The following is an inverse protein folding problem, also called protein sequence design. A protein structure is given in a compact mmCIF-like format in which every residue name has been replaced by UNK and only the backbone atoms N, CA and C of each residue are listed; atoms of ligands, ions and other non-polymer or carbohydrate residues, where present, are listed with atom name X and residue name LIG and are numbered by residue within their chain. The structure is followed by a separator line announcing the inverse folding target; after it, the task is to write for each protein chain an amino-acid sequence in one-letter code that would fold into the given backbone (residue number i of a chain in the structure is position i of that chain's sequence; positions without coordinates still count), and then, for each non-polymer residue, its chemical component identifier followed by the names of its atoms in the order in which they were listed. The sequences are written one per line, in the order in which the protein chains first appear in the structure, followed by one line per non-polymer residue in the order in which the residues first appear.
data_IF_040265918544
#
_entry.id   IF_040265918544
#
_cell.length_a   1.000
_cell.length_b   1.000
_cell.length_c   1.000
_cell.angle_alpha   90.00
_cell.angle_beta   90.00
_cell.angle_gamma   90.00
#
_symmetry.space_group_name_H-M   'P 1'
#
loop_
_entity.id
_entity.type
_entity.pdbx_description
1 polymer ?
#
# COMPACT_ATOMS: atom_id res chain seq x y z
N UNK A 1 -49.30 -5.55 -2.16
CA UNK A 1 -48.04 -4.84 -2.56
C UNK A 1 -47.54 -5.17 -1.10
N UNK A 2 -46.21 -5.74 -1.32
CA UNK A 2 -45.55 -5.58 0.02
C UNK A 2 -43.65 -5.10 -0.25
N UNK A 3 -43.51 -3.82 0.02
CA UNK A 3 -42.22 -3.01 -0.58
C UNK A 3 -41.38 -3.46 0.27
N UNK A 4 -40.41 -4.66 -0.05
CA UNK A 4 -39.35 -4.88 0.58
C UNK A 4 -38.19 -3.98 0.20
N UNK A 5 -38.06 -3.18 1.15
CA UNK A 5 -36.83 -1.99 1.69
C UNK A 5 -35.54 -3.04 1.64
N UNK A 6 -34.51 -2.89 0.51
CA UNK A 6 -33.09 -3.11 0.81
C UNK A 6 -32.35 -2.61 0.95
N UNK A 7 -32.58 -2.49 2.63
CA UNK A 7 -31.22 -1.94 3.09
C UNK A 7 -30.24 -2.47 2.92
N UNK A 8 -28.96 -1.18 2.50
CA UNK A 8 -27.65 -1.60 2.03
C UNK A 8 -27.02 -1.60 3.12
N UNK A 9 -26.66 -2.61 3.68
CA UNK A 9 -25.23 -2.86 4.68
C UNK A 9 -23.65 -2.11 3.78
N UNK A 10 -23.57 -1.85 4.29
CA UNK A 10 -22.21 -0.85 4.15
C UNK A 10 -21.98 -1.67 4.60
N UNK A 11 -20.48 -2.34 4.20
CA UNK A 11 -19.64 -3.35 5.04
C UNK A 11 -18.72 -2.07 5.73
N UNK A 12 -18.57 -2.49 6.84
CA UNK A 12 -17.55 -1.67 7.63
C UNK A 12 -16.61 -2.15 7.52
N UNK A 13 -15.47 -0.61 7.12
CA UNK A 13 -14.11 -0.59 7.04
C UNK A 13 -13.06 -1.84 8.20
N UNK A 14 -12.89 -2.95 7.31
CA UNK A 14 -12.04 -3.76 7.91
C UNK A 14 -10.45 -3.21 8.36
N UNK A 15 -9.71 -2.27 7.43
CA UNK A 15 -9.07 -1.86 7.69
C UNK A 15 -8.76 -0.29 7.88
N UNK A 16 -7.97 0.47 8.74
CA UNK A 16 -7.69 1.75 8.29
C UNK A 16 -6.42 2.44 8.28
N UNK A 17 -6.01 3.14 6.85
CA UNK A 17 -4.71 3.22 6.45
C UNK A 17 -4.34 4.95 7.15
N UNK A 18 -3.20 4.74 8.40
CA UNK A 18 -2.78 5.73 7.94
C UNK A 18 -1.07 6.23 7.55
N UNK A 19 -1.40 7.32 7.04
CA UNK A 19 0.19 7.69 6.65
C UNK A 19 0.73 8.94 7.42
N UNK A 20 1.98 9.34 7.46
CA UNK A 20 2.77 10.22 7.94
C UNK A 20 3.96 10.33 7.38
N UNK A 21 4.19 11.74 7.48
CA UNK A 21 5.68 12.04 6.66
C UNK A 21 6.60 12.51 8.21
N UNK A 22 8.09 12.19 8.06
CA UNK A 22 9.20 11.83 8.94
C UNK A 22 9.62 13.48 9.38
N UNK A 23 9.07 14.46 8.50
CA UNK A 23 9.12 16.07 8.34
C UNK A 23 7.93 16.40 7.55
N UNK A 24 7.35 17.81 8.10
CA UNK A 24 6.36 18.54 7.24
C UNK A 24 6.90 19.35 6.14
N UNK A 25 8.71 19.86 6.19
CA UNK A 25 9.18 20.09 5.13
C UNK A 25 10.50 20.08 4.82
N UNK A 26 10.15 19.91 3.59
CA UNK A 26 11.57 19.31 2.86
C UNK A 26 12.28 20.29 1.60
N UNK A 27 13.65 19.78 1.34
CA UNK A 27 13.94 20.89 0.38
C UNK A 27 13.79 20.46 -1.27
N UNK A 28 13.89 21.28 -2.23
CA UNK A 28 13.81 20.56 -3.42
C UNK A 28 15.29 19.75 -3.51
N UNK A 29 15.00 18.53 -4.12
CA UNK A 29 15.66 17.17 -4.41
C UNK A 29 16.01 16.32 -3.16
N UNK A 30 15.47 16.47 -1.69
CA UNK A 30 15.48 16.05 -0.71
C UNK A 30 15.06 14.91 -0.47
N UNK A 31 14.71 13.57 -0.12
CA UNK A 31 14.25 12.26 -0.27
C UNK A 31 13.27 12.83 1.09
N UNK A 32 11.71 12.43 0.82
CA UNK A 32 10.81 12.23 1.44
C UNK A 32 10.43 11.17 2.00
N UNK A 33 10.50 11.03 3.25
CA UNK A 33 10.20 9.79 3.89
C UNK A 33 8.88 9.70 4.55
N UNK A 34 8.17 8.84 4.50
CA UNK A 34 6.71 8.50 4.82
C UNK A 34 6.44 7.29 5.53
N UNK A 35 5.78 6.80 6.43
CA UNK A 35 5.53 5.84 6.82
C UNK A 35 3.87 5.95 6.61
N UNK A 36 3.66 4.66 6.35
CA UNK A 36 2.50 4.08 6.22
C UNK A 36 1.92 2.85 6.98
N UNK A 37 0.95 3.09 8.02
CA UNK A 37 0.07 1.86 8.82
C UNK A 37 -0.84 1.41 8.57
N UNK A 38 -1.15 -0.10 8.44
CA UNK A 38 -2.57 -0.82 8.51
C UNK A 38 -3.27 -0.70 10.12
N UNK A 39 -3.93 -0.02 10.14
CA UNK A 39 -4.47 -0.41 11.53
C UNK A 39 -6.02 -1.25 11.28
N UNK A 40 -6.16 -2.40 12.28
CA UNK A 40 -7.35 -3.16 11.93
C UNK A 40 -8.67 -2.66 13.14
N UNK A 41 -9.15 -2.18 12.33
CA UNK A 41 -10.58 -1.34 13.15
C UNK A 41 -11.89 -2.99 13.20
N UNK A 42 -11.53 -3.80 12.46
CA UNK A 42 -12.40 -5.04 12.95
C UNK A 42 -12.34 -5.56 14.13
N UNK A 43 -13.03 -6.63 14.32
CA UNK A 43 -13.30 -7.69 15.74
C UNK A 43 -12.72 -9.43 15.26
N UNK A 44 -12.14 -8.78 14.52
CA UNK A 44 -11.30 -10.32 14.02
C UNK A 44 -10.12 -10.12 13.74
N UNK A 45 -8.76 -10.79 13.46
CA UNK A 45 -7.70 -11.05 13.42
C UNK A 45 -7.91 -11.38 11.73
N UNK A 46 -6.79 -10.09 11.04
CA UNK A 46 -6.77 -10.38 9.75
C UNK A 46 -4.77 -10.07 9.30
N UNK A 47 -4.68 -10.60 8.53
CA UNK A 47 -3.12 -10.55 7.72
C UNK A 47 -3.03 -9.29 7.31
N UNK A 48 -1.94 -8.67 7.01
CA UNK A 48 -1.66 -7.47 6.21
C UNK A 48 -0.12 -8.29 5.51
N UNK A 49 0.32 -7.58 4.04
CA UNK A 49 1.74 -7.96 3.22
C UNK A 49 1.56 -6.53 2.89
N UNK A 50 3.52 -6.46 3.42
CA UNK A 50 3.93 -4.81 3.22
C UNK A 50 4.25 -5.12 1.73
N UNK A 51 4.79 -4.04 1.20
CA UNK A 51 5.20 -3.59 -0.24
C UNK A 51 6.62 -4.71 0.01
N UNK A 52 6.43 -5.58 -0.78
CA UNK A 52 7.13 -7.16 -1.32
C UNK A 52 8.41 -6.32 -2.25
N UNK A 53 7.70 -5.71 -3.57
CA UNK A 53 8.58 -5.42 -4.38
C UNK A 53 9.13 -3.76 -4.47
N UNK A 54 10.00 -3.69 -4.89
CA UNK A 54 10.68 -2.05 -5.19
C UNK A 54 9.89 -1.39 -6.54
N UNK A 55 8.69 -1.85 -6.91
CA UNK A 55 7.88 -1.66 -7.98
C UNK A 55 6.20 -1.01 -7.97
N UNK A 56 5.82 -0.14 -8.14
CA UNK A 56 4.33 0.42 -7.91
C UNK A 56 3.22 0.26 -9.12
N UNK A 57 3.77 -0.48 -10.48
CA UNK A 57 3.47 -0.75 -11.39
C UNK A 57 1.57 -1.51 -11.22
N UNK A 58 1.83 -1.52 -10.18
CA UNK A 58 0.30 -2.49 -9.94
C UNK A 58 0.22 -3.57 -10.82
N UNK A 59 1.31 -4.31 -10.82
CA UNK A 59 1.70 -5.61 -11.75
C UNK A 59 1.43 -7.22 -10.69
N UNK A 60 1.89 -6.59 -9.42
CA UNK A 60 1.99 -7.47 -7.94
C UNK A 60 1.15 -6.92 -7.06
N UNK A 61 0.65 -8.03 -6.47
CA UNK A 61 -0.01 -7.91 -5.46
C UNK A 61 0.61 -8.11 -3.78
N UNK A 62 0.47 -7.34 -2.71
CA UNK A 62 -0.37 -6.28 -2.74
C UNK A 62 0.09 -4.89 -2.93
N UNK A 63 -0.76 -3.93 -3.59
CA UNK A 63 -0.15 -3.41 -4.58
C UNK A 63 -0.19 -1.85 -3.32
N UNK A 64 0.87 -0.94 -3.42
CA UNK A 64 0.63 0.02 -2.54
C UNK A 64 0.89 1.16 -3.57
N UNK A 65 0.09 2.42 -3.69
CA UNK A 65 0.24 3.68 -4.36
C UNK A 65 -0.04 5.15 -3.98
N UNK A 66 1.61 5.58 -3.77
CA UNK A 66 1.24 6.90 -3.55
C UNK A 66 0.34 8.40 -4.67
N UNK A 67 -0.29 9.07 -4.27
CA UNK A 67 -1.05 10.03 -5.27
C UNK A 67 -0.86 11.34 -4.17
N UNK A 68 -0.42 12.47 -5.34
CA UNK A 68 0.02 13.63 -4.94
C UNK A 68 -1.09 14.31 -5.57
N UNK A 69 -1.37 15.13 -4.70
CA UNK A 69 -1.78 16.74 -5.89
C UNK A 69 -1.02 18.46 -5.18
N UNK A 70 -1.01 19.19 -6.04
CA UNK A 70 -0.72 20.36 -5.78
C UNK A 70 -1.93 21.41 -5.69
N UNK A 71 -2.19 21.83 -4.74
CA UNK A 71 -3.48 23.26 -4.43
C UNK A 71 -4.85 21.92 -5.19
N UNK A 72 -5.62 22.43 -6.02
CA UNK A 72 -7.26 21.60 -6.43
C UNK A 72 -6.95 21.22 -7.49
N UNK A 73 -6.02 20.47 -7.83
CA UNK A 73 -5.53 20.00 -9.32
C UNK A 73 -5.79 18.13 -9.02
N UNK A 74 -6.33 17.48 -9.98
CA UNK A 74 -6.57 16.28 -9.71
C UNK A 74 -5.52 15.60 -8.69
N UNK A 75 -6.33 14.15 -8.36
CA UNK A 75 -4.55 13.38 -7.70
C UNK A 75 -3.92 12.88 -8.92
N UNK A 76 -2.99 12.92 -8.94
CA UNK A 76 -2.02 12.16 -9.99
C UNK A 76 -1.14 11.09 -8.97
N UNK A 77 -0.99 9.67 -9.65
CA UNK A 77 -0.25 8.59 -9.02
C UNK A 77 1.02 9.40 -8.72
N UNK A 78 2.11 8.82 -7.93
CA UNK A 78 3.60 9.28 -7.73
C UNK A 78 4.50 8.32 -8.55
N UNK A 79 4.37 8.15 -9.32
CA UNK A 79 5.11 6.99 -10.61
C UNK A 79 6.82 7.41 -10.49
N UNK A 80 7.24 6.46 -9.85
CA UNK A 80 8.62 6.63 -9.99
C UNK A 80 9.21 5.47 -11.63
N UNK A 81 9.31 6.57 -12.39
CA UNK A 81 10.06 6.46 -13.41
C UNK A 81 11.28 5.18 -13.67
N UNK A 82 11.23 3.77 -13.22
CA UNK A 82 11.93 3.27 -13.62
C UNK A 82 11.82 2.74 -14.19
N UNK A 83 11.88 2.63 -15.72
CA UNK A 83 12.21 1.37 -16.84
C UNK A 83 11.55 -0.45 -16.49
N UNK A 84 11.90 -0.44 -15.17
CA UNK A 84 12.16 -1.58 -15.04
C UNK A 84 11.81 -2.35 -13.35
N UNK A 85 10.76 -2.61 -13.31
CA UNK A 85 11.14 -3.58 -11.72
C UNK A 85 11.88 -3.88 -11.34
N UNK A 86 12.54 -3.71 -10.45
CA UNK A 86 14.12 -4.76 -10.17
C UNK A 86 13.48 -5.89 -9.63
N UNK A 87 14.63 -6.69 -8.41
CA UNK A 87 14.08 -7.84 -8.01
C UNK A 87 12.41 -7.97 -7.48
N UNK A 88 11.96 -9.04 -8.43
CA UNK A 88 10.38 -9.50 -7.53
C UNK A 88 10.70 -10.85 -6.55
N UNK A 89 10.93 -10.35 -5.31
CA UNK A 89 11.23 -11.19 -4.72
C UNK A 89 9.88 -12.14 -3.84
N UNK A 90 10.24 -13.27 -4.05
CA UNK A 90 9.18 -14.76 -3.89
C UNK A 90 8.10 -14.32 -2.67
N UNK A 91 7.23 -14.61 -2.36
CA UNK A 91 6.18 -14.33 -1.38
C UNK A 91 6.46 -15.34 -0.66
N UNK A 92 6.31 -15.48 0.98
CA UNK A 92 6.63 -16.52 2.27
C UNK A 92 5.76 -16.05 2.88
N UNK A 93 5.14 -17.39 3.66
CA UNK A 93 4.24 -17.27 4.86
C UNK A 93 4.74 -16.03 5.75
N UNK A 94 5.94 -15.81 6.31
CA UNK A 94 6.31 -14.95 6.88
C UNK A 94 6.36 -13.25 6.55
N UNK A 95 5.73 -13.58 5.52
CA UNK A 95 5.40 -11.98 4.85
C UNK A 95 4.09 -11.88 5.25
N UNK A 96 3.29 -12.71 6.04
CA UNK A 96 1.47 -12.30 6.12
C UNK A 96 1.76 -11.71 7.67
N UNK A 97 1.83 -10.86 7.83
CA UNK A 97 1.59 -10.13 9.30
C UNK A 97 0.53 -10.32 9.76
N UNK A 98 0.41 -11.00 10.73
CA UNK A 98 -1.15 -11.11 11.55
C UNK A 98 -1.43 -9.31 12.57
N UNK A 99 -2.56 -8.98 11.85
CA UNK A 99 -3.18 -7.64 12.78
C UNK A 99 -4.28 -8.08 13.60
N UNK A 100 -3.77 -8.29 14.80
CA UNK A 100 -5.02 -8.67 16.58
C UNK A 100 -5.99 -7.17 15.83
N UNK A 101 -7.25 -7.53 16.41
CA UNK A 101 -8.04 -5.95 16.88
C UNK A 101 -7.44 -4.52 17.64
N UNK A 102 -7.77 -3.99 17.20
CA UNK A 102 -6.92 -2.31 17.17
C UNK A 102 -5.75 -2.41 17.29
N UNK A 103 -4.57 -3.55 16.80
CA UNK A 103 -2.88 -3.55 16.42
C UNK A 103 -3.20 -2.52 14.90
N UNK A 104 -1.47 -2.68 15.24
CA UNK A 104 -1.17 -1.78 13.84
C UNK A 104 0.09 -2.53 12.91
N UNK A 105 0.11 -3.01 11.78
CA UNK A 105 1.42 -3.10 11.16
C UNK A 105 1.83 -2.23 9.92
N UNK A 106 2.88 -2.07 10.31
CA UNK A 106 3.55 -1.18 8.87
C UNK A 106 3.96 -1.90 7.93
N UNK A 107 2.91 -0.99 7.02
CA UNK A 107 3.19 -1.41 5.43
C UNK A 107 4.64 -0.97 4.61
N UNK A 108 4.88 0.39 4.87
CA UNK A 108 5.73 1.02 4.21
C UNK A 108 6.54 1.64 5.31
N UNK A 109 8.02 1.60 5.71
CA UNK A 109 8.41 2.78 6.65
C UNK A 109 9.68 3.15 5.93
N UNK A 110 9.87 4.60 6.21
CA UNK A 110 10.81 5.41 5.91
C UNK A 110 11.46 4.86 4.90
N UNK A 111 13.16 4.74 5.04
CA UNK A 111 13.63 4.75 3.68
C UNK A 111 13.94 3.04 3.36
N UNK A 112 12.35 2.79 3.04
CA UNK A 112 12.64 1.66 1.97
C UNK A 112 12.97 1.45 0.80
N UNK A 113 12.54 0.33 0.60
CA UNK A 113 13.01 -0.60 -1.10
C UNK A 113 11.88 -0.15 -1.71
N UNK A 114 10.65 0.51 -1.35
CA UNK A 114 9.89 1.15 -2.24
C UNK A 114 9.70 2.41 -2.94
N UNK A 115 9.89 2.81 -4.28
CA UNK A 115 10.32 3.48 -4.76
C UNK A 115 9.70 4.97 -4.76
N UNK A 116 8.21 4.89 -4.81
CA UNK A 116 7.46 5.93 -4.33
C UNK A 116 7.10 6.43 -2.70
N UNK A 117 8.04 5.58 -2.11
CA UNK A 117 8.71 6.39 -0.88
C UNK A 117 9.58 7.26 -0.83
N UNK A 118 9.97 7.97 -2.30
CA UNK A 118 11.23 8.51 -2.05
C UNK A 118 10.73 9.49 -3.36
N UNK A 119 10.00 10.78 -2.41
CA UNK A 119 9.64 12.07 -3.54
C UNK A 119 10.45 12.94 -4.01
N UNK A 120 11.85 12.56 -4.33
CA UNK A 120 12.17 13.67 -5.13
C UNK A 120 12.40 14.01 -6.73
N UNK A 121 10.66 13.34 -6.99
CA UNK A 121 10.31 13.87 -7.71
C UNK A 121 9.24 15.15 -8.00
N UNK A 122 9.34 15.23 -6.58
CA UNK A 122 8.21 16.90 -6.52
C UNK A 122 9.05 18.19 -7.16
N UNK A 123 9.29 18.31 -8.62
CA UNK A 123 9.89 18.98 -9.05
C UNK A 123 9.92 20.79 -9.06
N UNK A 124 9.02 21.01 -8.18
CA UNK A 124 8.76 23.02 -8.18
C UNK A 124 8.15 22.71 -6.50
N UNK A 125 9.43 23.37 -5.95
CA UNK A 125 8.77 24.39 -4.65
C UNK A 125 7.59 24.80 -4.59
N UNK A 126 6.11 24.35 -2.94
CA UNK A 126 5.45 24.15 -3.00
C UNK A 126 4.69 23.60 -1.87
N UNK A 127 3.50 23.60 -1.58
CA UNK A 127 2.59 22.89 -0.65
C UNK A 127 1.93 21.68 -1.72
N UNK A 128 1.98 20.34 -0.73
CA UNK A 128 1.24 19.45 -1.70
C UNK A 128 0.78 18.33 -0.91
N UNK A 129 -0.60 17.81 -0.95
CA UNK A 129 -1.35 16.41 -0.34
C UNK A 129 -1.08 15.73 -0.91
N UNK A 130 -0.70 14.45 -0.08
CA UNK A 130 -0.42 13.13 0.05
C UNK A 130 -1.48 12.23 0.39
N UNK A 131 -1.82 11.38 -0.36
CA UNK A 131 -2.16 9.65 -0.16
C UNK A 131 -1.86 8.80 -0.33
N UNK A 132 -2.06 7.62 0.23
CA UNK A 132 -1.56 6.43 0.15
C UNK A 132 -2.72 5.08 -0.37
N UNK A 133 -2.58 4.55 -1.23
CA UNK A 133 -3.68 3.67 -1.28
C UNK A 133 -3.37 2.44 -1.23
N UNK A 134 -3.58 1.28 -0.76
CA UNK A 134 -3.21 0.00 -0.63
C UNK A 134 -4.27 -1.25 -1.11
N UNK A 135 -4.04 -1.50 -2.29
CA UNK A 135 -4.76 -2.64 -2.67
C UNK A 135 -4.54 -4.01 -2.93
N UNK A 136 -5.65 -4.92 -2.69
CA UNK A 136 -5.63 -6.48 -1.93
C UNK A 136 -6.49 -6.97 -3.11
N UNK A 137 -7.06 -6.34 -4.08
CA UNK A 137 -7.89 -7.18 -5.34
C UNK A 137 -7.27 -8.06 -6.08
N UNK A 138 -6.37 -7.92 -6.21
CA UNK A 138 -5.38 -9.19 -7.39
C UNK A 138 -5.69 -10.35 -7.12
N UNK A 139 -5.72 -11.12 -7.91
CA UNK A 139 -5.78 -12.46 -7.55
C UNK A 139 -4.38 -13.31 -6.92
N UNK A 140 -4.30 -14.47 -6.35
CA UNK A 140 -3.63 -14.64 -5.13
C UNK A 140 -2.30 -15.01 -6.22
N UNK A 141 -2.60 -15.62 -7.88
CA UNK A 141 -0.92 -16.17 -8.70
C UNK A 141 -0.43 -14.62 -8.56
N UNK A 142 -0.86 -13.15 -8.99
CA UNK A 142 -0.55 -12.02 -9.30
C UNK A 142 0.25 -11.71 -7.67
N UNK A 143 0.26 -12.31 -6.63
CA UNK A 143 1.09 -12.17 -5.10
C UNK A 143 2.32 -12.97 -4.97
N UNK A 144 2.17 -14.17 -5.54
CA UNK A 144 3.58 -15.41 -5.39
C UNK A 144 4.52 -14.40 -5.89
N UNK A 145 5.09 -14.54 -7.05
CA UNK A 145 6.25 -13.25 -7.52
C UNK A 145 7.67 -14.47 -7.78
N UNK A 146 8.57 -14.08 -8.29
CA UNK A 146 9.81 -14.57 -8.74
C UNK A 146 8.89 -17.02 -9.84
N UNK A 147 10.01 -17.23 -9.62
CA UNK A 147 9.49 -18.80 -11.08
C UNK A 147 8.96 -19.41 -10.08
N UNK A 148 7.46 -20.07 -9.86
CA UNK A 148 6.87 -20.82 -9.14
C UNK A 148 7.81 -22.17 -9.49
N UNK A 149 7.43 -23.07 -8.39
CA UNK A 149 8.31 -24.43 -8.67
C UNK A 149 6.91 -25.01 -9.44
N UNK A 150 7.82 -26.22 -10.59
CA UNK A 150 7.65 -26.77 -11.79
C UNK A 150 5.89 -27.51 -11.36
N UNK A 151 5.92 -28.01 -9.77
CA UNK A 151 4.75 -28.47 -9.76
C UNK A 151 3.66 -27.84 -8.33
N UNK A 152 2.90 -27.74 -9.25
CA UNK A 152 1.39 -27.20 -9.34
C UNK A 152 1.04 -26.90 -7.67
N UNK A 153 1.32 -27.73 -6.35
CA UNK A 153 0.74 -27.74 -5.39
C UNK A 153 1.90 -28.12 -4.55
N UNK A 154 2.96 -27.52 -4.34
CA UNK A 154 3.67 -27.47 -3.39
C UNK A 154 3.22 -27.21 -2.12
N UNK A 155 2.86 -28.04 -0.55
CA UNK A 155 2.73 -27.28 0.98
C UNK A 155 2.52 -26.23 0.59
N UNK A 156 3.89 -25.62 0.13
CA UNK A 156 4.17 -24.08 0.47
C UNK A 156 2.95 -23.16 -0.14
N UNK A 157 1.99 -23.49 -1.51
CA UNK A 157 1.49 -22.66 -2.25
C UNK A 157 0.32 -23.03 -1.00
N UNK A 158 0.00 -24.14 -0.54
CA UNK A 158 -1.41 -24.88 -0.06
C UNK A 158 -1.28 -23.51 1.28
N UNK A 159 0.12 -23.83 2.13
CA UNK A 159 0.23 -22.26 3.53
C UNK A 159 -0.01 -21.16 2.76
N UNK A 160 0.68 -20.78 1.72
CA UNK A 160 0.24 -19.54 0.99
C UNK A 160 -1.47 -18.69 0.75
N UNK A 161 -1.85 -19.88 0.14
CA UNK A 161 -3.43 -19.83 -0.21
C UNK A 161 -3.94 -19.44 1.08
N UNK A 162 -3.77 -20.21 2.11
CA UNK A 162 -4.70 -20.33 3.14
C UNK A 162 -4.33 -18.79 4.40
N UNK A 163 -2.85 -18.12 3.65
CA UNK A 163 -2.71 -16.69 4.60
C UNK A 163 -3.27 -16.04 3.88
N UNK A 164 -3.27 -16.33 2.08
CA UNK A 164 -3.58 -15.02 1.42
C UNK A 164 -5.63 -14.85 1.70
N UNK A 165 -6.24 -15.97 2.20
CA UNK A 165 -7.44 -16.16 2.36
C UNK A 165 -7.78 -15.34 3.62
N UNK A 166 -6.74 -14.80 4.36
CA UNK A 166 -7.36 -14.29 5.70
C UNK A 166 -6.88 -12.41 5.47
N UNK A 167 -6.01 -12.39 4.17
CA UNK A 167 -5.78 -10.89 3.71
C UNK A 167 -7.53 -10.06 3.48
N UNK A 168 -7.62 -8.99 4.49
CA UNK A 168 -9.49 -8.69 3.62
C UNK A 168 -8.85 -7.73 2.34
N UNK A 169 -10.25 -8.00 1.20
CA UNK A 169 -9.53 -7.59 0.20
C UNK A 169 -10.23 -6.48 0.05
N UNK A 170 -9.66 -5.12 -1.11
CA UNK A 170 -10.31 -4.31 -1.55
C UNK A 170 -9.32 -3.52 -1.39
N UNK A 171 -9.71 -2.16 -1.75
CA UNK A 171 -9.01 -1.10 -2.38
C UNK A 171 -9.23 -0.17 -0.65
N UNK A 172 -8.23 -0.20 -0.33
CA UNK A 172 -7.82 0.74 1.30
C UNK A 172 -7.31 2.19 1.30
N UNK A 173 -8.20 3.39 1.44
CA UNK A 173 -7.52 4.67 1.11
C UNK A 173 -7.08 5.38 2.69
N UNK A 174 -5.69 5.72 2.92
CA UNK A 174 -5.36 6.40 3.70
C UNK A 174 -5.94 7.81 4.13
N UNK A 175 -5.90 8.69 5.47
CA UNK A 175 -5.64 9.88 5.52
C UNK A 175 -5.05 10.56 4.34
N UNK A 176 -4.96 11.81 4.25
CA UNK A 176 -4.06 12.67 3.73
C UNK A 176 -3.47 13.18 4.68
N UNK A 177 -2.19 14.02 4.00
CA UNK A 177 -1.48 14.68 4.73
C UNK A 177 -0.60 15.63 3.98
N UNK A 178 -0.22 16.73 4.76
CA UNK A 178 0.22 18.01 4.22
C UNK A 178 2.08 18.07 4.00
N UNK A 179 2.71 18.35 3.16
CA UNK A 179 4.28 18.41 3.14
C UNK A 179 4.40 19.78 2.45
N UNK A 180 5.62 20.69 2.56
CA UNK A 180 5.97 21.77 2.04
C UNK A 180 7.42 21.33 1.48
N UNK A 181 7.31 21.28 0.27
CA UNK A 181 8.66 21.78 -0.33
C UNK A 181 9.21 23.10 -0.91
N UNK A 182 10.82 23.06 0.21
CA UNK A 182 10.87 24.82 -0.21
C UNK A 182 12.53 24.63 -1.87
N UNK A 183 12.52 25.27 -2.08
CA UNK A 183 13.91 25.57 -3.44
C UNK A 183 14.89 25.06 -2.58
N UNK A 184 15.78 24.68 -3.72
CA UNK A 184 17.28 24.11 -3.48
C UNK A 184 17.92 25.80 -2.90
N UNK A 185 18.89 25.27 -2.17
CA UNK A 185 19.81 26.52 -1.59
C UNK A 185 20.63 26.80 -2.61
#
# INVERSE_FOLDING_TARGET
MITAIATLFLAQPVLELQIKAQKATYRANQDIYIDVAAKNVSKKTFEVVPALDGCDTGRRGPSGRFYVRSGKKNWEPLSYKIGRCGNTNPLEAQNFLPVLPGQRAMLVQGPSWYPSSRFSQLGAPGQYEVKFIYDTTLPFESWIGGPLPADRMTQRMIDLQSHFASVPKGEFESNVIRITVLPEE
#
